data_IF_913689414599
#
_entry.id   IF_913689414599
#
_cell.length_a   1.000
_cell.length_b   1.000
_cell.length_c   1.000
_cell.angle_alpha   90.00
_cell.angle_beta   90.00
_cell.angle_gamma   90.00
#
_symmetry.space_group_name_H-M   'P 1'
#
loop_
_entity.id
_entity.type
_entity.pdbx_description
1 polymer ?
#
# COMPACT_ATOMS: atom_id res chain seq x y z
N UNK A 1 -33.66 91.94 11.48
CA UNK A 1 -33.54 91.69 9.89
C UNK A 1 -32.64 90.58 9.14
N UNK A 2 -33.20 90.14 8.69
CA UNK A 2 -32.62 88.78 8.03
C UNK A 2 -31.81 87.57 8.44
N UNK A 3 -32.40 86.12 8.50
CA UNK A 3 -32.68 85.25 7.85
C UNK A 3 -30.98 84.21 7.00
N UNK A 4 -31.33 83.22 7.43
CA UNK A 4 -31.10 82.48 6.54
C UNK A 4 -29.31 81.43 6.76
N UNK A 5 -29.26 80.47 6.30
CA UNK A 5 -29.35 78.72 6.45
C UNK A 5 -28.02 78.26 5.73
N UNK A 6 -27.65 77.01 6.63
CA UNK A 6 -27.34 76.16 5.82
C UNK A 6 -25.51 76.24 5.64
N UNK A 7 -25.00 74.87 5.95
CA UNK A 7 -24.25 73.66 5.45
C UNK A 7 -24.24 73.92 4.11
N UNK A 8 -22.41 73.28 3.70
CA UNK A 8 -21.70 71.95 3.85
C UNK A 8 -20.45 71.61 3.95
N UNK A 9 -20.70 70.58 4.53
CA UNK A 9 -19.04 69.51 4.80
C UNK A 9 -17.79 69.48 3.93
N UNK A 10 -16.95 69.07 4.66
CA UNK A 10 -16.18 68.14 3.47
C UNK A 10 -15.78 67.66 4.98
N UNK A 11 -16.08 66.12 4.97
CA UNK A 11 -15.59 65.05 5.46
C UNK A 11 -14.31 64.75 4.56
N UNK A 12 -13.29 64.72 5.66
CA UNK A 12 -12.28 63.34 5.12
C UNK A 12 -12.33 61.81 5.94
N UNK A 13 -13.03 61.23 5.31
CA UNK A 13 -12.60 60.15 5.57
C UNK A 13 -11.58 59.11 5.46
N UNK A 14 -10.56 58.85 6.85
CA UNK A 14 -10.04 58.04 6.57
C UNK A 14 -10.16 56.63 6.38
N UNK A 15 -9.77 56.27 4.82
CA UNK A 15 -9.69 54.64 4.66
C UNK A 15 -8.51 54.18 5.84
N UNK A 16 -9.52 53.59 6.56
CA UNK A 16 -8.90 52.71 7.64
C UNK A 16 -8.57 51.25 6.72
N UNK A 17 -7.45 50.88 5.68
CA UNK A 17 -7.35 49.70 5.36
C UNK A 17 -6.86 48.30 6.23
N UNK A 18 -8.35 47.53 6.67
CA UNK A 18 -8.01 46.85 7.59
C UNK A 18 -7.42 45.67 5.90
N UNK A 19 -5.80 45.21 6.47
CA UNK A 19 -5.48 44.22 5.72
C UNK A 19 -5.84 42.78 6.70
N UNK A 20 -7.13 42.21 5.44
CA UNK A 20 -7.74 41.17 6.30
C UNK A 20 -6.42 40.08 5.51
N UNK A 21 -5.34 39.84 6.51
CA UNK A 21 -4.34 38.63 5.92
C UNK A 21 -5.45 37.29 6.22
N UNK A 22 -5.90 36.83 5.11
CA UNK A 22 -6.35 35.54 4.78
C UNK A 22 -5.25 34.98 4.40
N UNK A 23 -4.95 34.27 5.74
CA UNK A 23 -4.16 33.26 5.86
C UNK A 23 -4.70 31.70 5.24
N UNK A 24 -5.20 31.69 3.88
CA UNK A 24 -5.88 30.85 3.05
C UNK A 24 -4.53 29.84 3.30
N UNK A 25 -4.28 28.61 4.32
CA UNK A 25 -3.51 27.81 4.47
C UNK A 25 -2.78 27.00 3.13
N UNK A 26 -1.95 27.31 2.71
CA UNK A 26 -1.80 26.35 1.32
C UNK A 26 -1.80 25.00 1.96
N UNK A 27 -2.47 24.26 1.66
CA UNK A 27 -1.96 22.51 1.62
C UNK A 27 -0.42 22.36 1.44
N UNK A 28 0.27 21.93 2.88
CA UNK A 28 1.09 21.48 2.38
C UNK A 28 1.65 20.72 1.04
N UNK A 29 2.49 21.33 0.50
CA UNK A 29 2.85 19.87 -1.03
C UNK A 29 3.14 18.88 -0.40
N UNK A 30 2.91 17.89 -1.20
CA UNK A 30 3.69 16.89 -1.06
C UNK A 30 4.93 16.27 -0.98
N UNK A 31 5.48 15.82 -0.35
CA UNK A 31 7.19 15.60 0.46
C UNK A 31 7.42 14.29 -0.44
N UNK A 32 8.63 14.15 -0.31
CA UNK A 32 9.20 12.93 -0.73
C UNK A 32 10.01 12.63 0.19
N UNK A 33 10.12 10.93 0.89
CA UNK A 33 10.20 10.05 1.73
C UNK A 33 12.20 10.40 0.87
N UNK A 34 13.18 10.65 2.15
CA UNK A 34 14.39 10.70 1.63
C UNK A 34 14.92 9.19 1.57
N UNK A 35 16.24 8.80 0.86
CA UNK A 35 16.86 7.41 1.30
C UNK A 35 17.06 7.35 2.82
N UNK A 36 16.92 6.13 3.27
CA UNK A 36 17.31 5.94 5.06
C UNK A 36 18.63 5.80 4.80
N UNK A 37 19.16 6.14 5.52
CA UNK A 37 20.70 6.08 6.12
C UNK A 37 20.56 4.56 7.04
N UNK A 38 21.22 3.45 6.48
CA UNK A 38 21.53 2.55 6.97
C UNK A 38 23.16 2.58 7.76
N UNK A 39 23.24 2.74 8.40
CA UNK A 39 24.45 2.76 9.48
C UNK A 39 25.09 1.24 9.42
N UNK A 40 26.39 0.90 8.84
CA UNK A 40 27.41 -0.03 9.22
C UNK A 40 26.09 -1.74 8.51
N UNK A 41 25.58 -1.18 7.50
CA UNK A 41 24.88 -2.29 7.27
C UNK A 41 23.99 -2.81 8.21
N UNK A 42 23.48 -2.10 9.32
CA UNK A 42 22.78 -2.39 10.51
C UNK A 42 21.57 -1.49 10.46
N UNK A 43 20.15 -2.48 10.63
CA UNK A 43 18.86 -1.84 10.75
C UNK A 43 18.17 -2.51 11.75
N UNK A 44 17.66 -1.58 13.09
CA UNK A 44 17.01 -2.02 13.89
C UNK A 44 15.48 -2.10 13.62
N UNK A 45 14.10 -2.94 14.02
CA UNK A 45 13.24 -2.67 13.63
C UNK A 45 12.40 -2.92 14.55
N UNK A 46 11.66 -2.47 15.18
CA UNK A 46 10.39 -2.51 15.75
C UNK A 46 8.98 -3.64 14.98
N UNK A 47 8.96 -4.27 15.98
CA UNK A 47 7.78 -5.23 15.07
C UNK A 47 6.60 -5.43 15.97
N UNK A 48 5.78 -5.44 14.72
CA UNK A 48 4.05 -5.58 15.59
C UNK A 48 3.48 -6.92 15.46
N UNK A 49 2.84 -8.06 15.48
CA UNK A 49 1.72 -8.50 15.08
C UNK A 49 0.42 -8.24 15.58
N UNK A 50 -0.57 -7.20 14.84
CA UNK A 50 -1.89 -7.03 14.42
C UNK A 50 -2.17 -7.87 14.14
N UNK A 51 -3.32 -8.55 15.07
CA UNK A 51 -4.28 -9.84 14.84
C UNK A 51 -5.72 -9.21 15.19
N UNK A 52 -6.31 -9.81 13.98
CA UNK A 52 -7.61 -9.89 13.82
C UNK A 52 -7.93 -11.23 14.26
N UNK A 53 -8.49 -11.07 15.39
CA UNK A 53 -9.42 -12.11 15.68
C UNK A 53 -10.51 -13.29 15.26
N UNK A 54 -10.79 -12.52 13.98
CA UNK A 54 -11.58 -13.71 13.27
C UNK A 54 -11.35 -14.69 12.10
N UNK A 55 -9.34 -14.46 12.41
CA UNK A 55 -8.93 -14.98 11.27
C UNK A 55 -8.03 -15.88 11.74
N UNK A 56 -7.30 -16.82 10.93
CA UNK A 56 -6.10 -17.72 11.31
C UNK A 56 -5.09 -16.82 11.27
N UNK A 57 -4.22 -16.62 12.82
CA UNK A 57 -2.99 -15.84 13.16
C UNK A 57 -1.97 -16.82 12.59
N UNK A 58 -1.18 -16.26 13.37
CA UNK A 58 0.64 -17.01 13.12
C UNK A 58 0.54 -17.08 14.81
N UNK A 59 0.64 -18.97 15.15
CA UNK A 59 1.48 -19.04 16.31
C UNK A 59 2.87 -18.25 16.75
N UNK A 60 3.32 -17.94 17.64
CA UNK A 60 4.74 -17.55 17.92
C UNK A 60 5.35 -18.02 17.54
N UNK A 61 5.69 -19.33 16.86
CA UNK A 61 6.75 -19.83 16.26
C UNK A 61 6.53 -19.61 15.11
N UNK A 62 5.25 -19.82 14.38
CA UNK A 62 5.24 -19.12 12.90
C UNK A 62 5.62 -17.98 12.27
N UNK A 63 5.39 -17.04 13.84
CA UNK A 63 5.47 -15.41 13.55
C UNK A 63 7.21 -15.58 13.88
N UNK A 64 7.67 -16.01 14.55
CA UNK A 64 9.40 -16.59 14.53
C UNK A 64 9.97 -17.22 13.26
N UNK A 65 9.66 -18.20 12.55
CA UNK A 65 10.07 -18.51 11.19
C UNK A 65 9.60 -17.87 10.30
N UNK A 66 8.72 -16.40 10.08
CA UNK A 66 8.40 -15.43 9.13
C UNK A 66 9.65 -14.54 9.12
N UNK A 67 9.73 -14.32 10.55
CA UNK A 67 10.57 -12.98 11.04
C UNK A 67 12.50 -13.48 10.40
N UNK A 68 13.09 -14.95 10.61
CA UNK A 68 13.62 -15.50 10.65
C UNK A 68 14.42 -15.76 9.00
N UNK A 69 13.51 -15.85 8.61
CA UNK A 69 13.07 -15.84 7.34
C UNK A 69 13.23 -14.43 6.24
N UNK A 70 12.54 -13.56 6.87
CA UNK A 70 12.63 -11.96 6.11
C UNK A 70 14.04 -11.28 6.65
N UNK A 71 14.75 -11.60 7.82
CA UNK A 71 16.09 -11.77 8.26
C UNK A 71 16.78 -12.10 7.04
N UNK A 72 17.14 -13.15 6.98
CA UNK A 72 17.88 -14.46 5.76
C UNK A 72 17.78 -13.69 4.64
N UNK A 73 17.05 -13.10 4.42
CA UNK A 73 16.15 -12.79 2.48
C UNK A 73 17.04 -11.76 2.32
N UNK A 74 16.82 -10.73 3.21
CA UNK A 74 17.81 -9.16 3.86
C UNK A 74 18.97 -9.32 3.60
N UNK A 75 19.27 -9.95 4.52
CA UNK A 75 21.17 -9.82 4.50
C UNK A 75 21.50 -10.88 3.40
N UNK A 76 21.07 -11.35 2.52
CA UNK A 76 21.35 -12.34 1.39
C UNK A 76 21.06 -11.39 -0.08
N UNK A 77 19.94 -10.53 -0.02
CA UNK A 77 19.54 -10.27 -1.23
C UNK A 77 20.42 -8.50 -1.59
N UNK A 78 20.28 -7.79 -0.02
CA UNK A 78 20.48 -6.46 0.33
C UNK A 78 21.58 -6.08 1.27
N UNK A 79 22.35 -7.25 1.58
CA UNK A 79 23.62 -7.47 2.51
C UNK A 79 23.34 -6.22 3.73
N UNK A 80 21.57 -6.13 4.53
CA UNK A 80 21.91 -5.27 5.37
C UNK A 80 21.58 -6.49 6.35
N UNK A 81 22.30 -6.62 8.12
CA UNK A 81 21.68 -6.90 9.05
C UNK A 81 20.80 -6.39 9.76
N UNK A 82 19.36 -7.15 10.12
CA UNK A 82 18.42 -6.84 10.69
C UNK A 82 18.46 -7.60 12.36
N UNK A 83 18.29 -6.19 12.99
CA UNK A 83 18.12 -6.22 14.78
C UNK A 83 16.46 -6.19 14.86
N UNK A 84 15.88 -7.13 15.08
CA UNK A 84 14.29 -6.84 15.17
C UNK A 84 14.21 -7.18 17.00
N UNK A 85 13.42 -6.18 17.44
CA UNK A 85 13.13 -6.16 18.82
C UNK A 85 11.78 -6.99 18.90
N UNK A 86 11.54 -7.99 20.04
CA UNK A 86 11.11 -8.85 20.56
C UNK A 86 9.32 -8.23 20.12
N UNK A 87 8.80 -9.16 19.12
CA UNK A 87 7.31 -8.92 18.09
C UNK A 87 6.43 -8.35 19.46
N UNK A 88 5.72 -7.31 19.78
CA UNK A 88 4.60 -7.22 20.62
C UNK A 88 3.56 -7.30 20.13
N UNK A 89 2.14 -8.12 20.54
CA UNK A 89 1.03 -8.14 19.98
C UNK A 89 -0.10 -7.37 20.27
N UNK A 90 -1.17 -6.52 19.37
CA UNK A 90 -2.00 -6.02 19.39
C UNK A 90 -3.17 -6.21 18.30
N UNK A 91 -4.55 -5.39 18.23
CA UNK A 91 -5.63 -6.25 17.61
C UNK A 91 -5.04 -4.85 16.50
N UNK A 92 -5.94 -5.49 15.67
CA UNK A 92 -5.72 -4.68 14.16
C UNK A 92 -7.10 -3.31 14.71
N UNK A 93 -7.83 -3.34 15.21
CA UNK A 93 -8.46 -2.09 15.62
C UNK A 93 -7.81 -1.32 16.11
N UNK A 94 -6.55 -1.31 17.51
CA UNK A 94 -6.27 -0.81 18.14
C UNK A 94 -5.04 0.14 17.47
N UNK A 95 -4.24 -0.23 16.48
CA UNK A 95 -3.70 0.21 15.03
C UNK A 95 -4.40 1.50 14.64
N UNK A 96 -5.66 0.86 13.82
CA UNK A 96 -6.67 1.47 13.29
C UNK A 96 -6.93 2.73 13.46
N UNK A 97 -7.19 2.82 14.81
CA UNK A 97 -7.52 3.52 16.00
C UNK A 97 -7.33 4.81 16.30
N UNK A 98 -5.45 4.68 15.80
CA UNK A 98 -4.79 6.21 16.09
C UNK A 98 -4.17 6.46 14.57
N UNK A 99 -5.30 6.40 13.55
CA UNK A 99 -5.35 6.96 12.45
C UNK A 99 -5.65 8.41 12.27
N UNK A 100 -4.74 10.07 12.17
CA UNK A 100 -5.93 11.18 12.03
C UNK A 100 -6.94 10.84 11.25
N UNK A 101 -8.18 11.64 11.58
CA UNK A 101 -9.26 11.68 11.30
C UNK A 101 -9.20 12.96 10.19
N UNK A 102 -8.59 14.30 10.11
CA UNK A 102 -8.26 14.92 8.59
C UNK A 102 -7.40 13.88 7.44
N UNK A 103 -6.69 12.67 7.72
CA UNK A 103 -5.81 12.27 7.10
C UNK A 103 -6.73 11.28 6.30
N UNK A 104 -7.55 10.49 7.51
CA UNK A 104 -8.63 9.67 6.62
C UNK A 104 -9.93 10.20 6.04
N UNK A 105 -10.27 11.53 6.45
CA UNK A 105 -11.58 12.58 5.75
C UNK A 105 -11.27 12.57 4.10
N UNK A 106 -9.84 12.85 3.98
CA UNK A 106 -9.10 13.40 2.55
C UNK A 106 -8.74 11.85 1.96
N UNK A 107 -7.99 11.06 2.30
CA UNK A 107 -7.84 9.79 1.84
C UNK A 107 -9.30 9.10 1.02
N UNK A 108 -10.08 9.13 2.35
CA UNK A 108 -10.63 8.07 2.43
C UNK A 108 -11.88 8.13 1.09
N UNK A 109 -12.14 9.62 0.53
CA UNK A 109 -12.69 9.98 -0.66
C UNK A 109 -11.89 9.40 -2.35
N UNK A 110 -10.48 8.82 -1.84
CA UNK A 110 -10.28 7.88 -2.77
C UNK A 110 -10.70 6.28 -3.05
N UNK A 111 -11.34 5.59 -2.28
CA UNK A 111 -11.94 4.12 -1.85
C UNK A 111 -12.60 4.35 -2.68
N UNK A 112 -12.51 3.10 -3.46
CA UNK A 112 -14.04 3.07 -4.27
C UNK A 112 -14.84 2.07 -3.43
N UNK A 113 -16.21 2.60 -3.29
CA UNK A 113 -16.77 1.86 -2.24
C UNK A 113 -17.85 0.63 -3.25
N UNK A 114 -17.08 -0.44 -2.36
CA UNK A 114 -17.74 -1.50 -3.21
C UNK A 114 -18.58 -1.93 -2.29
N UNK A 115 -18.59 -1.80 -0.79
CA UNK A 115 -19.31 -2.95 0.14
C UNK A 115 -20.91 -1.99 0.01
N UNK A 116 -21.14 -0.58 -0.23
CA UNK A 116 -22.65 -0.37 -0.57
C UNK A 116 -22.73 -0.76 -2.16
N UNK A 117 -21.86 -1.08 -2.65
CA UNK A 117 -22.28 -0.58 -4.25
C UNK A 117 -22.35 0.32 -4.56
N UNK A 118 -22.00 1.78 -4.64
CA UNK A 118 -22.20 2.80 -4.70
C UNK A 118 -21.01 3.54 -5.22
N UNK A 119 -20.13 2.44 -5.90
CA UNK A 119 -18.44 2.75 -6.53
C UNK A 119 -18.27 3.18 -7.63
N UNK A 120 -18.01 4.75 -7.94
CA UNK A 120 -18.01 4.96 -9.50
C UNK A 120 -17.12 4.47 -10.49
N UNK A 121 -17.58 3.31 -10.86
CA UNK A 121 -16.69 2.35 -12.09
C UNK A 121 -15.83 3.13 -12.96
N UNK A 122 -16.78 4.45 -13.89
CA UNK A 122 -15.98 5.01 -14.34
C UNK A 122 -14.55 5.77 -13.75
N UNK A 123 -14.68 6.55 -12.49
CA UNK A 123 -13.86 6.95 -12.16
C UNK A 123 -12.09 6.14 -11.99
N UNK A 124 -12.82 5.06 -11.52
CA UNK A 124 -12.22 3.44 -11.43
C UNK A 124 -11.19 3.06 -12.48
N UNK A 125 -11.83 3.14 -13.49
CA UNK A 125 -11.36 2.92 -14.78
C UNK A 125 -10.44 4.10 -15.17
N UNK A 126 -10.43 5.45 -15.10
CA UNK A 126 -9.48 6.65 -14.98
C UNK A 126 -8.81 6.87 -14.25
N UNK A 127 -8.31 6.32 -13.01
CA UNK A 127 -7.58 5.93 -12.27
C UNK A 127 -6.61 4.85 -12.57
N UNK A 128 -7.02 3.74 -13.28
CA UNK A 128 -6.33 2.51 -13.77
C UNK A 128 -5.22 3.19 -15.03
N UNK A 129 -6.26 3.92 -15.70
CA UNK A 129 -5.78 4.79 -17.16
C UNK A 129 -4.27 5.45 -16.33
N UNK A 130 -4.64 6.24 -15.70
CA UNK A 130 -3.56 7.49 -15.11
C UNK A 130 -2.33 6.58 -14.57
N UNK A 131 -2.68 5.53 -13.57
CA UNK A 131 -1.70 4.27 -13.47
C UNK A 131 -0.63 3.74 -14.39
N UNK A 132 -1.60 3.38 -15.29
CA UNK A 132 -0.59 2.89 -16.77
C UNK A 132 -0.01 3.54 -17.52
N UNK A 133 -0.91 4.67 -17.84
CA UNK A 133 0.15 5.69 -18.72
C UNK A 133 1.35 5.99 -17.76
N UNK A 134 1.39 6.31 -16.29
CA UNK A 134 2.69 7.23 -15.89
C UNK A 134 3.69 6.33 -15.63
N UNK A 135 3.60 4.55 -15.82
CA UNK A 135 4.58 3.83 -15.90
C UNK A 135 5.41 3.55 -17.08
N UNK A 136 5.07 4.53 -18.37
CA UNK A 136 5.67 4.46 -19.87
C UNK A 136 6.26 3.42 -20.26
N UNK A 137 5.37 2.35 -19.81
CA UNK A 137 5.56 0.63 -19.88
C UNK A 137 4.93 0.51 -21.33
N UNK A 138 5.71 -0.45 -22.08
CA UNK A 138 4.89 -0.30 -23.61
C UNK A 138 3.39 -1.35 -23.67
N UNK A 139 2.68 -0.42 -24.15
CA UNK A 139 1.04 -1.49 -23.91
C UNK A 139 1.27 -3.09 -23.68
N UNK A 140 1.56 -3.38 -25.31
CA UNK A 140 1.77 -4.60 -25.62
C UNK A 140 2.02 -5.49 -24.02
N UNK A 141 3.26 -5.08 -23.44
CA UNK A 141 4.14 -6.09 -22.63
C UNK A 141 3.13 -5.88 -21.59
N UNK A 142 2.39 -5.12 -21.20
CA UNK A 142 1.47 -4.84 -20.12
C UNK A 142 0.39 -6.05 -20.52
N UNK A 143 -0.06 -5.36 -21.59
CA UNK A 143 -1.58 -6.67 -22.03
C UNK A 143 -0.92 -8.02 -21.76
N UNK A 144 0.06 -8.54 -22.19
CA UNK A 144 1.00 -9.65 -22.45
C UNK A 144 0.78 -10.44 -20.69
N UNK A 145 1.45 -9.40 -19.97
CA UNK A 145 1.48 -9.86 -18.73
C UNK A 145 0.08 -9.97 -17.69
N UNK A 146 -0.80 -9.36 -18.20
CA UNK A 146 -2.10 -9.34 -17.43
C UNK A 146 -2.82 -10.43 -18.09
N UNK A 147 -2.90 -10.67 -19.25
CA UNK A 147 -3.71 -11.53 -20.13
C UNK A 147 -4.02 -12.66 -19.31
N UNK A 148 -3.19 -13.75 -19.02
CA UNK A 148 -3.63 -14.80 -18.58
C UNK A 148 -4.25 -14.94 -17.43
N UNK A 149 -4.58 -13.73 -16.75
CA UNK A 149 -5.21 -13.43 -15.45
C UNK A 149 -6.44 -13.02 -15.42
N UNK A 150 -6.93 -12.11 -16.56
CA UNK A 150 -7.80 -11.31 -16.67
C UNK A 150 -9.07 -12.32 -16.86
N UNK A 151 -10.27 -11.68 -15.95
CA UNK A 151 -11.60 -12.46 -16.10
C UNK A 151 -12.09 -11.82 -17.57
N UNK A 152 -11.52 -11.18 -18.39
CA UNK A 152 -12.34 -11.19 -19.67
C UNK A 152 -11.03 -10.68 -20.36
N UNK A 153 -10.71 -10.67 -21.66
CA UNK A 153 -9.62 -10.62 -22.80
C UNK A 153 -10.05 -9.03 -22.68
N UNK A 154 -8.59 -8.60 -23.32
CA UNK A 154 -8.88 -7.08 -23.75
C UNK A 154 -9.46 -6.83 -24.90
N UNK A 155 -10.58 -6.02 -25.05
CA UNK A 155 -11.37 -5.80 -25.79
C UNK A 155 -10.47 -4.98 -26.98
N UNK A 156 -9.98 -4.11 -27.04
CA UNK A 156 -9.24 -3.10 -27.76
C UNK A 156 -7.44 -3.04 -27.15
N UNK A 157 -6.34 -3.60 -27.54
CA UNK A 157 -5.27 -3.56 -27.49
C UNK A 157 -4.37 -1.72 -26.91
N UNK A 158 -5.45 -1.31 -26.13
CA UNK A 158 -4.92 -0.03 -25.65
C UNK A 158 -4.78 0.22 -24.56
N UNK A 159 -4.19 0.94 -23.53
CA UNK A 159 -4.01 1.26 -22.21
C UNK A 159 -5.58 1.36 -21.37
N UNK A 160 -6.33 2.30 -22.30
CA UNK A 160 -8.10 2.53 -22.08
C UNK A 160 -8.25 0.73 -22.31
N UNK A 161 -8.66 -0.04 -23.08
CA UNK A 161 -9.25 -1.56 -23.16
C UNK A 161 -8.53 -2.10 -21.92
N UNK A 162 -7.32 -2.03 -21.76
CA UNK A 162 -6.42 -3.07 -20.40
C UNK A 162 -6.77 -2.07 -19.35
N UNK A 163 -7.22 -1.29 -18.76
CA UNK A 163 -7.93 -0.55 -17.66
C UNK A 163 -9.41 -1.01 -17.24
N UNK A 164 -9.82 -1.09 -18.56
CA UNK A 164 -11.45 -1.41 -18.80
C UNK A 164 -11.26 -2.97 -17.90
N UNK A 165 -10.58 -3.91 -18.52
CA UNK A 165 -10.43 -5.12 -18.50
C UNK A 165 -9.94 -5.57 -17.12
N UNK A 166 -8.89 -4.61 -16.38
CA UNK A 166 -8.72 -5.29 -15.25
C UNK A 166 -9.48 -4.20 -14.17
N UNK A 167 -10.18 -3.01 -14.21
CA UNK A 167 -11.52 -2.80 -13.79
C UNK A 167 -12.24 -4.18 -13.51
N UNK A 168 -12.72 -4.40 -14.53
CA UNK A 168 -13.73 -5.74 -13.87
C UNK A 168 -13.15 -6.94 -14.23
N UNK A 169 -11.98 -7.19 -14.19
CA UNK A 169 -11.40 -8.55 -13.01
C UNK A 169 -11.19 -8.17 -11.67
N UNK A 170 -10.60 -6.89 -11.30
CA UNK A 170 -11.02 -6.39 -10.17
C UNK A 170 -12.41 -6.90 -9.37
N UNK A 171 -13.41 -5.54 -9.89
CA UNK A 171 -14.71 -5.64 -8.96
C UNK A 171 -15.42 -7.71 -8.99
N UNK A 172 -15.27 -8.33 -10.65
CA UNK A 172 -15.50 -9.62 -10.30
C UNK A 172 -14.82 -10.11 -9.06
N UNK A 173 -13.59 -10.20 -8.90
CA UNK A 173 -12.77 -11.18 -7.90
C UNK A 173 -13.02 -10.14 -6.41
N UNK A 174 -13.65 -9.02 -6.45
CA UNK A 174 -13.90 -8.77 -5.21
C UNK A 174 -15.41 -8.76 -4.76
N UNK A 175 -16.21 -8.97 -5.75
CA UNK A 175 -17.88 -9.51 -5.33
C UNK A 175 -17.23 -10.76 -4.78
N UNK A 176 -16.17 -11.39 -5.47
CA UNK A 176 -16.04 -13.06 -5.06
C UNK A 176 -15.61 -13.18 -3.36
N UNK A 177 -15.28 -11.69 -3.10
CA UNK A 177 -14.83 -11.65 -1.58
C UNK A 177 -15.67 -11.51 -0.74
N UNK A 178 -16.82 -10.53 -1.23
CA UNK A 178 -18.07 -9.82 -0.72
C UNK A 178 -19.08 -10.95 0.14
N UNK A 179 -18.92 -11.94 -0.96
CA UNK A 179 -19.62 -13.53 -0.27
C UNK A 179 -18.75 -14.46 0.52
N UNK A 180 -17.56 -14.29 0.52
CA UNK A 180 -16.83 -14.95 1.56
C UNK A 180 -17.19 -14.84 2.89
N UNK A 181 -17.18 -15.84 3.57
CA UNK A 181 -17.17 -15.98 5.35
C UNK A 181 -15.71 -15.85 5.97
N UNK A 182 -15.42 -14.87 7.02
CA UNK A 182 -14.42 -15.27 8.01
C UNK A 182 -15.03 -16.57 8.58
N UNK A 183 -13.40 -16.81 9.60
CA UNK A 183 -13.57 -17.97 10.28
C UNK A 183 -14.52 -17.64 11.46
N UNK A 184 -15.47 -16.84 11.76
CA UNK A 184 -16.34 -16.54 13.17
C UNK A 184 -17.55 -16.39 12.01
N UNK A 185 -17.87 -17.04 10.64
CA UNK A 185 -19.19 -17.05 9.50
C UNK A 185 -19.54 -15.77 9.55
N UNK A 186 -19.82 -15.14 9.48
CA UNK A 186 -19.32 -13.59 9.58
C UNK A 186 -18.66 -13.11 8.00
N UNK A 187 -19.49 -11.72 7.47
CA UNK A 187 -18.27 -11.67 6.35
C UNK A 187 -16.65 -11.20 6.29
N UNK A 188 -15.72 -11.49 4.93
CA UNK A 188 -14.58 -11.30 5.13
C UNK A 188 -14.65 -10.15 5.34
N UNK A 189 -15.57 -9.12 4.35
CA UNK A 189 -14.80 -7.38 4.00
C UNK A 189 -16.14 -7.12 4.83
N UNK A 190 -15.85 -6.45 6.37
CA UNK A 190 -16.84 -6.23 6.77
C UNK A 190 -16.87 -4.36 6.46
N UNK A 191 -17.74 -3.32 7.46
CA UNK A 191 -17.92 -2.46 7.27
C UNK A 191 -17.06 -1.36 8.09
N UNK A 192 -15.81 -2.31 8.27
CA UNK A 192 -14.69 -1.51 9.34
C UNK A 192 -13.76 -0.93 8.08
N UNK A 193 -12.73 -0.05 8.25
CA UNK A 193 -11.37 0.45 7.03
C UNK A 193 -10.63 -0.42 7.22
N UNK A 194 -10.66 -1.73 7.91
CA UNK A 194 -9.76 -2.94 8.28
C UNK A 194 -8.81 -3.77 6.65
N UNK A 195 -10.10 -3.79 5.98
CA UNK A 195 -9.72 -4.11 4.51
C UNK A 195 -9.31 -2.95 3.53
N UNK A 196 -8.88 -1.31 3.81
CA UNK A 196 -8.50 -0.83 3.14
C UNK A 196 -7.66 -0.46 2.85
N UNK A 197 -7.12 -0.52 1.64
CA UNK A 197 -5.39 -0.45 1.66
C UNK A 197 -4.72 1.05 2.00
N UNK A 198 -6.09 2.10 2.06
CA UNK A 198 -5.83 3.76 2.62
C UNK A 198 -5.17 3.42 3.88
N UNK A 199 -6.56 2.80 4.79
CA UNK A 199 -6.15 2.71 5.83
C UNK A 199 -4.92 2.32 6.50
N UNK A 200 -4.47 1.11 6.14
CA UNK A 200 -3.05 0.58 6.23
C UNK A 200 -2.10 1.83 5.96
N UNK A 201 -1.90 2.36 4.73
CA UNK A 201 -1.01 3.43 4.14
C UNK A 201 -0.78 4.63 5.03
N UNK A 202 -2.23 4.84 6.06
CA UNK A 202 -2.28 6.87 6.37
C UNK A 202 -1.89 6.25 8.42
N UNK A 203 -1.39 4.87 8.62
CA UNK A 203 -1.00 4.46 10.09
C UNK A 203 0.41 5.33 10.34
N UNK A 204 1.09 5.74 9.66
CA UNK A 204 2.31 6.16 9.70
C UNK A 204 2.60 7.92 10.07
N UNK A 205 0.75 7.96 9.50
CA UNK A 205 0.79 9.71 9.92
C UNK A 205 0.74 9.95 11.78
N UNK A 206 0.48 8.90 11.97
CA UNK A 206 0.71 8.91 13.74
C UNK A 206 2.04 8.73 14.35
N UNK A 207 2.34 9.05 15.53
CA UNK A 207 3.21 8.00 16.19
C UNK A 207 3.55 6.67 16.37
N UNK A 208 3.16 5.90 15.53
CA UNK A 208 3.08 4.49 15.65
C UNK A 208 4.66 4.12 15.69
N UNK A 209 4.55 3.04 17.15
CA UNK A 209 5.55 3.12 17.65
C UNK A 209 6.79 1.81 17.16
N UNK A 210 6.30 1.30 15.68
CA UNK A 210 6.36 0.04 15.06
C UNK A 210 6.91 0.42 13.17
N UNK A 211 7.98 -0.57 13.24
CA UNK A 211 8.72 -0.04 11.90
C UNK A 211 8.05 -1.16 10.56
N UNK A 212 7.62 -2.47 11.13
CA UNK A 212 7.07 -3.43 10.36
C UNK A 212 6.01 -3.75 11.30
N UNK A 213 5.14 -4.09 10.62
CA UNK A 213 3.67 -4.78 11.13
C UNK A 213 3.56 -6.17 10.22
N UNK A 214 2.94 -7.24 11.04
CA UNK A 214 2.59 -8.66 10.66
C UNK A 214 1.11 -8.42 10.81
N UNK A 215 0.40 -8.54 9.82
CA UNK A 215 -1.12 -9.11 9.91
C UNK A 215 -1.96 -9.88 9.77
N UNK A 216 -2.24 -10.64 10.22
CA UNK A 216 -3.56 -11.79 9.36
C UNK A 216 -4.77 -10.92 8.63
N UNK A 217 -5.02 -9.69 8.82
CA UNK A 217 -5.91 -8.46 8.72
C UNK A 217 -5.95 -8.94 6.46
N UNK A 218 -6.78 -9.32 6.13
CA UNK A 218 -7.06 -9.32 4.46
C UNK A 218 -7.74 -7.67 4.04
N UNK A 219 -6.35 -7.16 3.46
CA UNK A 219 -6.20 -6.00 2.91
C UNK A 219 -6.67 -6.21 1.46
N UNK A 220 -8.05 -6.11 1.38
CA UNK A 220 -8.72 -5.78 -0.31
C UNK A 220 -9.87 -4.97 -0.12
N UNK A 221 -9.21 -3.79 -1.22
CA UNK A 221 -10.18 -2.90 -1.64
C UNK A 221 -9.77 -2.25 -2.75
N UNK A 222 -10.20 -1.23 -3.26
CA UNK A 222 -9.92 -0.87 -4.69
C UNK A 222 -10.10 0.96 -4.57
N UNK A 223 -8.98 1.44 -4.91
CA UNK A 223 -8.53 2.78 -5.46
C UNK A 223 -8.98 3.37 -6.49
N UNK A 224 -9.01 4.47 -6.10
CA UNK A 224 -9.56 5.56 -7.58
C UNK A 224 -8.49 5.99 -8.04
N UNK A 225 -7.18 5.89 -7.64
CA UNK A 225 -5.98 6.63 -7.63
C UNK A 225 -4.37 5.72 -7.38
N UNK A 226 -3.54 5.24 -7.44
CA UNK A 226 -2.50 4.71 -7.08
C UNK A 226 -2.56 2.86 -7.53
N UNK A 227 -4.20 2.75 -8.06
CA UNK A 227 -4.35 1.36 -8.23
C UNK A 227 -3.25 0.25 -8.51
N UNK A 228 -2.55 -0.66 -8.49
CA UNK A 228 -1.38 -1.73 -8.68
C UNK A 228 -2.26 -2.46 -9.41
N UNK A 229 -1.78 -3.15 -10.99
CA UNK A 229 -2.30 -3.93 -11.69
C UNK A 229 -2.09 -4.87 -11.25
N UNK A 230 -1.11 -5.38 -10.14
CA UNK A 230 -1.04 -7.05 -9.57
C UNK A 230 -2.34 -7.11 -8.46
N UNK A 231 -2.10 -5.75 -7.82
CA UNK A 231 -4.00 -5.65 -6.41
C UNK A 231 -5.69 -6.06 -7.83
N UNK A 232 -4.88 -5.44 -8.63
CA UNK A 232 -6.68 -5.46 -9.32
C UNK A 232 -6.48 -6.88 -9.93
N UNK A 233 -5.15 -7.73 -10.27
CA UNK A 233 -5.48 -8.74 -10.28
C UNK A 233 -5.79 -9.73 -9.18
N UNK A 234 -5.41 -9.60 -8.51
CA UNK A 234 -5.72 -10.26 -6.71
C UNK A 234 -6.82 -9.90 -6.34
N UNK A 235 -7.76 -9.22 -6.64
CA UNK A 235 -9.10 -8.83 -6.70
C UNK A 235 -8.96 -8.07 -5.52
N UNK A 236 -8.42 -6.94 -5.69
CA UNK A 236 -7.94 -6.19 -4.10
C UNK A 236 -7.15 -6.69 -3.46
N UNK A 237 -6.43 -8.01 -3.25
CA UNK A 237 -6.29 -8.77 -2.21
C UNK A 237 -4.15 -7.80 -2.51
N UNK A 238 -4.04 -6.88 -1.67
CA UNK A 238 -2.66 -6.56 -1.07
C UNK A 238 -1.67 -7.66 -0.04
N UNK A 239 -0.84 -8.37 -0.67
CA UNK A 239 -0.24 -9.24 0.49
C UNK A 239 1.19 -7.54 1.41
N UNK A 240 1.18 -6.93 1.06
CA UNK A 240 1.90 -5.80 1.42
C UNK A 240 2.04 -4.54 1.29
N UNK A 241 2.92 -3.76 1.82
CA UNK A 241 2.94 -2.36 1.36
C UNK A 241 3.83 -1.48 2.10
N UNK A 242 4.81 -0.64 2.01
CA UNK A 242 5.62 0.32 2.33
C UNK A 242 5.05 1.55 2.25
N UNK A 243 4.56 2.54 3.63
CA UNK A 243 4.42 3.77 3.85
C UNK A 243 5.84 4.62 4.33
N UNK A 244 4.84 5.97 4.86
CA UNK A 244 5.78 6.90 5.45
C UNK A 244 5.58 6.80 7.12
N UNK A 245 6.48 6.89 7.74
CA UNK A 245 6.24 6.94 9.02
C UNK A 245 6.82 8.24 9.62
N UNK A 246 5.98 9.14 10.46
CA UNK A 246 6.58 10.10 11.28
C UNK A 246 7.27 10.11 12.12
N UNK A 247 7.39 8.71 12.61
CA UNK A 247 7.89 9.06 14.22
C UNK A 247 8.86 7.45 13.71
N UNK A 248 9.28 7.18 12.40
CA UNK A 248 9.90 6.27 12.87
C UNK A 248 11.19 6.62 12.42
N UNK A 249 12.43 5.70 12.96
CA UNK A 249 13.48 5.97 12.40
C UNK A 249 14.11 5.92 11.09
N UNK A 250 13.37 5.67 10.21
CA UNK A 250 13.91 5.53 8.19
C UNK A 250 12.63 6.39 7.65
N UNK A 251 11.63 7.22 8.45
CA UNK A 251 10.77 8.28 7.82
C UNK A 251 9.94 7.00 7.25
N UNK A 252 9.86 5.50 7.11
CA UNK A 252 9.17 4.66 6.25
C UNK A 252 8.72 3.76 7.36
N UNK A 253 7.89 3.03 7.45
CA UNK A 253 7.27 1.72 8.23
C UNK A 253 6.54 0.48 6.62
N UNK A 254 6.77 -0.78 6.94
CA UNK A 254 6.24 -1.53 5.76
C UNK A 254 5.28 -2.76 7.01
N UNK A 255 4.01 -2.96 6.54
CA UNK A 255 3.42 -4.21 6.74
C UNK A 255 3.13 -5.42 5.86
N UNK A 256 3.11 -6.72 6.28
CA UNK A 256 2.37 -7.73 5.43
C UNK A 256 1.29 -8.37 6.10
N UNK A 257 0.65 -8.40 4.92
CA UNK A 257 -0.92 -9.22 5.14
C UNK A 257 -0.26 -10.69 4.88
N UNK A 258 -1.02 -11.45 5.91
CA UNK A 258 -0.36 -13.10 5.58
C UNK A 258 -1.64 -13.88 5.34
N UNK A 259 -2.63 -13.22 5.12
CA UNK A 259 -3.71 -13.49 4.45
C UNK A 259 -3.90 -14.26 3.47
N UNK A 260 -3.21 -13.89 2.43
CA UNK A 260 -2.81 -14.64 0.73
C UNK A 260 -2.15 -15.83 0.76
N UNK A 261 -1.42 -15.93 2.22
CA UNK A 261 -0.16 -17.29 2.23
C UNK A 261 -1.08 -17.86 3.63
N UNK A 262 -2.25 -17.60 4.49
CA UNK A 262 -2.43 -18.45 5.67
C UNK A 262 -3.88 -19.00 5.10
N UNK A 263 -4.36 -18.23 4.22
CA UNK A 263 -5.86 -18.65 3.67
C UNK A 263 -5.99 -19.01 2.36
N UNK A 264 -4.43 -19.47 1.88
CA UNK A 264 -4.09 -19.65 0.56
C UNK A 264 -5.27 -21.00 -0.44
N UNK A 265 -5.58 -21.59 0.18
CA UNK A 265 -6.89 -22.13 -0.11
C UNK A 265 -8.14 -21.60 -0.44
N UNK A 266 -8.72 -20.55 -0.20
CA UNK A 266 -9.89 -19.88 -0.47
C UNK A 266 -9.81 -19.04 -1.15
N UNK A 267 -8.09 -18.95 -1.52
CA UNK A 267 -7.71 -18.03 -2.95
C UNK A 267 -8.37 -18.52 -3.79
N UNK A 268 -8.84 -17.85 -5.42
CA UNK A 268 -9.34 -18.42 -6.73
C UNK A 268 -8.94 -19.38 -6.72
N UNK A 269 -9.36 -20.34 -7.25
CA UNK A 269 -8.83 -21.25 -8.03
C UNK A 269 -7.84 -21.34 -9.21
N UNK A 270 -6.88 -22.07 -8.66
CA UNK A 270 -5.64 -21.91 -9.51
C UNK A 270 -4.79 -20.65 -9.46
N UNK A 271 -5.39 -19.85 -8.53
CA UNK A 271 -4.31 -18.90 -8.02
C UNK A 271 -3.40 -18.69 -7.35
N UNK A 272 -3.20 -20.04 -6.41
CA UNK A 272 -1.91 -20.34 -5.74
C UNK A 272 -1.24 -21.23 -5.24
N UNK A 273 -0.23 -21.40 -5.59
CA UNK A 273 0.91 -22.24 -5.79
C UNK A 273 1.53 -22.98 -4.77
N UNK A 274 0.31 -22.39 -3.11
CA UNK A 274 0.99 -22.86 -2.06
C UNK A 274 0.65 -24.00 -1.81
N UNK A 275 1.46 -25.17 -1.11
CA UNK A 275 1.07 -26.33 -0.88
C UNK A 275 0.40 -26.82 0.97
N UNK A 276 1.13 -25.64 1.30
CA UNK A 276 1.47 -26.25 2.93
C UNK A 276 1.30 -25.12 3.29
N UNK A 277 1.04 -25.20 4.71
CA UNK A 277 0.94 -24.19 6.42
C UNK A 277 2.59 -23.86 6.39
N UNK A 278 3.29 -24.40 6.30
CA UNK A 278 4.84 -24.04 6.41
C UNK A 278 5.81 -23.95 5.51
N UNK A 279 5.23 -23.71 4.53
CA UNK A 279 5.71 -23.06 2.88
C UNK A 279 5.09 -21.95 2.75
N UNK A 280 3.49 -21.88 3.20
CA UNK A 280 3.11 -20.44 3.38
C UNK A 280 3.88 -19.49 3.77
N UNK A 281 4.08 -19.82 5.30
CA UNK A 281 5.00 -18.64 6.55
C UNK A 281 6.48 -18.39 6.00
N UNK A 282 7.11 -19.56 5.55
CA UNK A 282 7.99 -18.97 5.18
C UNK A 282 8.24 -18.06 3.59
N UNK A 283 7.33 -18.31 2.74
CA UNK A 283 6.93 -17.61 1.66
C UNK A 283 6.69 -16.10 2.39
N UNK A 284 5.42 -16.22 3.22
CA UNK A 284 5.46 -14.79 3.08
C UNK A 284 6.57 -14.22 4.26
N UNK A 285 7.61 -14.55 4.70
CA UNK A 285 8.91 -13.70 5.21
C UNK A 285 9.75 -13.83 4.19
N UNK A 286 9.83 -14.46 3.17
CA UNK A 286 10.65 -13.90 1.70
C UNK A 286 9.77 -12.56 1.18
N UNK A 287 8.30 -12.85 0.95
CA UNK A 287 7.23 -11.58 0.45
C UNK A 287 8.06 -10.44 1.58
N UNK A 288 7.87 -10.51 2.61
CA UNK A 288 8.07 -9.54 3.49
C UNK A 288 9.86 -8.82 3.01
N UNK A 289 10.36 -9.41 2.78
CA UNK A 289 11.99 -8.80 2.46
C UNK A 289 11.33 -8.12 1.38
N UNK A 290 10.48 -8.50 0.19
CA UNK A 290 10.15 -7.46 -0.36
C UNK A 290 9.82 -6.23 -0.14
N UNK A 291 8.88 -5.73 0.87
CA UNK A 291 8.89 -4.88 1.39
C UNK A 291 9.39 -3.96 2.23
N UNK A 292 10.72 -4.92 2.80
CA UNK A 292 11.83 -4.05 3.93
C UNK A 292 13.06 -3.47 2.47
N UNK A 293 12.94 -3.71 1.28
CA UNK A 293 13.43 -3.64 0.15
C UNK A 293 13.00 -2.04 0.01
N UNK A 294 11.54 -1.90 -0.62
CA UNK A 294 10.84 -0.43 -0.19
C UNK A 294 11.44 0.36 1.06
N UNK A 295 10.77 -0.22 1.84
CA UNK A 295 11.46 0.08 3.72
C UNK A 295 12.59 1.09 3.14
N UNK A 296 13.68 0.32 3.62
CA UNK A 296 15.16 0.29 3.74
C UNK A 296 15.49 1.29 3.34
N UNK A 297 15.48 1.29 1.70
CA UNK A 297 16.33 1.27 0.56
C UNK A 297 15.43 2.46 -0.43
N UNK A 298 14.29 2.01 -0.66
CA UNK A 298 13.57 2.34 -1.59
C UNK A 298 13.46 2.19 -2.83
N UNK A 299 13.21 0.63 -3.04
CA UNK A 299 14.42 0.15 -4.20
C UNK A 299 12.34 -0.02 -5.04
N UNK A 300 12.80 -0.11 -6.57
CA UNK A 300 11.53 -0.54 -7.18
C UNK A 300 11.65 -1.33 -7.58
N UNK A 301 10.61 -2.25 -8.78
CA UNK A 301 10.26 -3.43 -8.99
C UNK A 301 10.78 -3.52 -10.36
N UNK A 302 11.68 -4.34 -10.38
CA UNK A 302 12.76 -4.43 -11.63
C UNK A 302 11.84 -5.95 -12.36
N UNK A 303 10.63 -5.81 -12.77
CA UNK A 303 9.60 -6.28 -13.68
C UNK A 303 10.41 -7.40 -14.53
N UNK A 304 11.55 -7.75 -14.96
CA UNK A 304 12.19 -8.27 -16.34
C UNK A 304 12.64 -9.12 -15.70
N UNK A 305 13.33 -9.03 -14.13
CA UNK A 305 14.76 -9.97 -13.75
C UNK A 305 13.69 -10.48 -12.51
N UNK A 306 13.72 -12.56 -13.15
CA UNK A 306 13.08 -12.86 -12.14
C UNK A 306 13.39 -13.54 -11.01
N UNK A 307 15.19 -12.89 -10.96
CA UNK A 307 16.17 -12.88 -9.64
C UNK A 307 15.51 -12.30 -8.78
N UNK A 308 15.42 -11.08 -8.90
CA UNK A 308 15.06 -10.03 -7.73
C UNK A 308 13.77 -10.63 -6.83
N UNK A 309 13.99 -10.26 -5.26
CA UNK A 309 13.31 -10.39 -4.18
C UNK A 309 12.15 -9.17 -4.80
N UNK A 310 12.51 -8.05 -4.87
CA UNK A 310 11.93 -6.88 -5.46
C UNK A 310 11.31 -7.06 -6.52
N UNK A 311 11.17 -8.13 -7.36
CA UNK A 311 9.83 -8.37 -8.65
C UNK A 311 8.90 -8.45 -8.04
N UNK A 312 7.89 -8.18 -7.97
CA UNK A 312 6.74 -8.03 -7.72
C UNK A 312 5.93 -9.94 -8.04
N UNK A 313 5.57 -10.40 -7.00
CA UNK A 313 5.27 -12.45 -7.51
C UNK A 313 3.86 -11.49 -8.46
N UNK A 314 3.73 -12.87 -9.25
CA UNK A 314 2.67 -12.58 -10.17
C UNK A 314 1.45 -13.20 -9.66
N UNK A 315 0.49 -12.59 -9.26
CA UNK A 315 -0.95 -12.87 -8.44
C UNK A 315 -0.73 -13.37 -7.27
N UNK A 316 -0.77 -14.66 -7.02
CA UNK A 316 -0.39 -15.02 -5.75
C UNK A 316 0.26 -16.44 -5.71
N UNK A 317 1.03 -16.58 -6.92
CA UNK A 317 2.22 -17.57 -7.40
C UNK A 317 3.63 -17.27 -6.34
N UNK A 318 3.59 -17.11 -4.94
CA UNK A 318 4.49 -17.07 -4.06
C UNK A 318 5.77 -18.27 -4.13
N UNK A 319 5.29 -19.65 -4.23
CA UNK A 319 6.00 -20.44 -4.32
C UNK A 319 7.37 -20.68 -5.75
N UNK A 320 6.43 -20.55 -7.13
CA UNK A 320 7.17 -19.96 -7.82
C UNK A 320 7.63 -19.05 -8.17
N UNK A 321 7.38 -17.63 -7.53
CA UNK A 321 8.49 -16.58 -7.61
C UNK A 321 9.47 -16.61 -6.89
N UNK A 322 9.37 -17.86 -5.31
CA UNK A 322 10.71 -17.61 -4.41
C UNK A 322 11.91 -18.83 -5.18
N UNK A 323 11.36 -19.55 -5.86
CA UNK A 323 12.20 -20.65 -6.35
C UNK A 323 13.20 -19.96 -7.47
N UNK A 324 12.48 -18.84 -7.84
CA UNK A 324 13.40 -17.83 -8.81
C UNK A 324 14.89 -17.06 -8.01
N UNK A 325 14.23 -16.71 -7.00
CA UNK A 325 15.27 -15.67 -6.48
C UNK A 325 16.86 -16.19 -6.23
N UNK A 326 17.63 -15.24 -6.69
CA UNK A 326 19.14 -15.48 -6.67
C UNK A 326 19.82 -13.72 -6.40
N UNK A 327 20.06 -13.96 -5.51
CA UNK A 327 20.84 -12.65 -4.80
C UNK A 327 22.14 -11.72 -5.59
N UNK A 328 22.72 -13.04 -6.53
CA UNK A 328 23.41 -13.10 -7.40
C UNK A 328 23.65 -12.39 -8.91
N UNK A 329 22.17 -12.65 -9.22
CA UNK A 329 21.63 -12.04 -10.61
C UNK A 329 21.13 -10.88 -9.91
N UNK A 330 20.83 -10.61 -8.80
CA UNK A 330 20.22 -9.63 -8.73
C UNK A 330 20.43 -8.42 -7.49
N UNK A 331 21.68 -8.13 -7.53
CA UNK A 331 22.33 -6.81 -6.66
C UNK A 331 21.99 -5.79 -6.88
N UNK A 332 21.79 -4.85 -5.49
CA UNK A 332 21.90 -3.86 -5.55
C UNK A 332 22.26 -2.92 -6.39
N UNK A 333 22.23 -2.11 -7.50
CA UNK A 333 22.35 -0.97 -8.39
C UNK A 333 22.04 -1.62 -10.09
N UNK A 334 22.00 -3.11 -9.90
CA UNK A 334 22.53 -3.98 -10.91
C UNK A 334 21.10 -3.25 -12.18
N UNK A 335 20.20 -2.48 -11.62
CA UNK A 335 19.48 -2.13 -13.10
C UNK A 335 18.61 -0.78 -12.48
N UNK A 336 17.83 0.13 -12.80
CA UNK A 336 17.51 1.41 -12.04
C UNK A 336 16.63 1.21 -11.13
N UNK A 337 15.89 -0.24 -11.78
CA UNK A 337 14.55 -0.05 -10.17
C UNK A 337 15.60 -0.68 -9.03
N UNK A 338 16.86 -1.00 -9.32
CA UNK A 338 17.88 -1.51 -8.01
C UNK A 338 18.29 -0.75 -7.48
N UNK A 339 18.72 0.73 -7.71
CA UNK A 339 19.36 1.79 -7.25
C UNK A 339 18.41 2.34 -6.08
N UNK A 340 19.63 2.71 -5.13
CA UNK A 340 18.82 3.39 -3.99
C UNK A 340 18.01 4.35 -3.93
N UNK A 341 16.44 4.50 -4.08
CA UNK A 341 16.05 5.84 -4.23
C UNK A 341 14.80 5.46 -5.10
N UNK A 342 15.21 4.89 -6.25
CA UNK A 342 14.31 4.44 -7.12
C UNK A 342 12.46 4.24 -7.07
N UNK A 343 12.11 3.75 -6.09
CA UNK A 343 10.62 3.96 -5.56
C UNK A 343 11.04 5.49 -4.95
N UNK A 344 9.50 6.23 -5.16
CA UNK A 344 9.04 7.26 -4.42
C UNK A 344 7.75 7.35 -3.76
N UNK A 345 7.93 7.59 -2.03
CA UNK A 345 6.95 7.59 -1.30
C UNK A 345 6.48 9.22 -1.09
N UNK A 346 5.49 9.58 -1.38
CA UNK A 346 4.97 10.28 -0.94
C UNK A 346 4.23 10.81 0.16
N UNK A 347 4.55 12.34 1.05
CA UNK A 347 3.62 12.25 1.64
C UNK A 347 3.28 14.09 2.08
N UNK A 348 2.10 13.90 3.21
CA UNK A 348 2.20 14.80 3.43
C UNK A 348 2.63 15.53 4.82
N UNK A 349 3.13 16.12 5.37
CA UNK A 349 3.66 16.68 6.55
C UNK A 349 2.55 17.24 7.45
N UNK A 350 1.79 17.84 7.19
CA UNK A 350 0.48 18.51 8.02
C UNK A 350 -0.60 17.83 8.10
N UNK A 351 -0.42 16.27 7.65
CA UNK A 351 -1.42 15.29 8.26
C UNK A 351 -0.61 14.51 9.33
#
# INVERSE_FOLDING_TARGET
MTRNAMWPRRTIAGCLVLAISIFAGQAAQAEIVPVPLIENGMASLRVVHAVNPRLSKLSDHELAILLEEMTAIVKMHFGISLLLDKPKQKTVAELLAAIPKKALDIRGQEIYDFKTGTGNKKRLIDGYLKTLRSWKTPVAKLIDYASPYLVQPVSFRSLRGLAEALTQTHLARLEYWRTQPAADGKPMLDETLANEWIAWDLLGYNNMPFDVIVTNQPVISAEYDDGGLNSALRGGVSAGSTGYSKSGRYRTYSFISTFPFTEYKKLFKGSSDITSRDQAVRLAGKYMAHEIGHMLMLLAHPFANPACVMRPEPLFHFATWAKNLDAKKCQIGSSPAMTPGAAKIGFHPDW
#
